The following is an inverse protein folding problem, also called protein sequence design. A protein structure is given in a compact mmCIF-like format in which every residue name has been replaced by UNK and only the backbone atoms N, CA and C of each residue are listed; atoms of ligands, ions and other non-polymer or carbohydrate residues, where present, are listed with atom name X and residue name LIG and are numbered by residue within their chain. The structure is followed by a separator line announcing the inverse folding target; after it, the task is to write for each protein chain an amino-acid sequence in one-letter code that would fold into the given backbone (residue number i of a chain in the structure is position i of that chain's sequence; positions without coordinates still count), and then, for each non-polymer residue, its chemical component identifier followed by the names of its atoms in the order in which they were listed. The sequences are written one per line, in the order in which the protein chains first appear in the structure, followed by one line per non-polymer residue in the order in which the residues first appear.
data_IF_350117266696
#
_entry.id   IF_350117266696
#
_cell.length_a   1.000
_cell.length_b   1.000
_cell.length_c   1.000
_cell.angle_alpha   90.00
_cell.angle_beta   90.00
_cell.angle_gamma   90.00
#
_symmetry.space_group_name_H-M   'P 1'
#
loop_
_entity.id
_entity.type
_entity.pdbx_description
1 polymer ?
#
# COMPACT_ATOMS: atom_id res chain seq x y z
N UNK A 1 14.13 41.03 -23.90
CA UNK A 1 15.82 41.20 -24.44
C UNK A 1 15.43 39.27 -24.56
N UNK A 2 16.03 39.27 -26.26
CA UNK A 2 15.77 37.96 -26.38
C UNK A 2 17.56 37.19 -26.13
N UNK A 3 17.53 35.82 -25.76
CA UNK A 3 18.64 34.95 -25.87
C UNK A 3 18.47 33.59 -26.22
N UNK A 4 19.04 33.32 -27.36
CA UNK A 4 18.81 32.58 -28.24
C UNK A 4 20.18 31.40 -27.26
N UNK A 5 20.28 30.35 -27.66
CA UNK A 5 21.78 29.50 -27.47
C UNK A 5 21.12 28.27 -27.78
N UNK A 6 21.31 27.46 -28.90
CA UNK A 6 22.51 27.42 -29.83
C UNK A 6 22.55 25.46 -29.55
N UNK A 7 22.34 25.16 -30.46
CA UNK A 7 22.26 23.46 -30.89
C UNK A 7 23.49 22.97 -31.26
N UNK A 8 24.33 21.82 -30.91
CA UNK A 8 25.33 21.58 -31.04
C UNK A 8 24.97 20.08 -31.64
N UNK A 9 25.10 19.78 -32.86
CA UNK A 9 25.16 18.48 -33.98
C UNK A 9 26.60 17.38 -33.25
N UNK A 10 27.16 16.71 -32.90
CA UNK A 10 27.81 16.25 -33.07
C UNK A 10 27.80 14.37 -33.60
N UNK A 11 27.97 14.54 -34.83
CA UNK A 11 28.26 13.46 -35.56
C UNK A 11 29.50 12.58 -35.72
N UNK A 12 29.53 11.53 -35.19
CA UNK A 12 30.18 10.38 -35.42
C UNK A 12 30.04 9.13 -35.39
N UNK A 13 29.88 8.70 -36.88
CA UNK A 13 31.16 7.99 -37.56
C UNK A 13 31.08 6.23 -36.91
N UNK A 14 30.71 5.44 -37.65
CA UNK A 14 30.40 3.90 -38.07
C UNK A 14 31.86 3.70 -38.17
N UNK A 15 32.02 2.49 -36.78
CA UNK A 15 33.14 1.38 -37.12
C UNK A 15 32.40 -0.28 -37.26
N UNK A 16 32.69 -0.85 -38.31
CA UNK A 16 32.06 -2.31 -38.59
C UNK A 16 32.45 -2.84 -38.09
N UNK A 17 32.67 -3.84 -37.39
CA UNK A 17 33.16 -4.99 -36.65
C UNK A 17 32.41 -6.34 -36.72
N UNK A 18 32.49 -6.91 -37.70
CA UNK A 18 31.79 -8.33 -37.74
C UNK A 18 32.63 -9.24 -36.78
N UNK A 19 32.31 -9.77 -35.42
CA UNK A 19 32.30 -10.68 -34.55
C UNK A 19 30.95 -11.75 -34.18
N UNK A 20 30.93 -12.54 -34.50
CA UNK A 20 29.56 -13.59 -34.11
C UNK A 20 30.28 -14.14 -32.67
N UNK A 21 28.92 -13.59 -32.17
CA UNK A 21 29.26 -14.76 -30.42
C UNK A 21 27.85 -15.26 -30.27
N UNK A 22 27.65 -16.17 -30.41
CA UNK A 22 25.79 -16.96 -30.08
C UNK A 22 26.08 -17.09 -28.68
N UNK A 23 25.34 -15.69 -28.18
CA UNK A 23 25.28 -15.46 -26.55
C UNK A 23 23.79 -16.47 -26.68
N UNK A 24 23.35 -17.64 -26.30
CA UNK A 24 22.43 -18.08 -26.00
C UNK A 24 21.59 -17.71 -24.81
N UNK A 25 21.13 -16.77 -24.90
CA UNK A 25 19.96 -16.33 -24.54
C UNK A 25 18.98 -17.18 -23.57
N UNK A 26 20.19 -17.78 -22.34
CA UNK A 26 18.82 -18.73 -21.55
C UNK A 26 17.86 -17.49 -20.90
N UNK A 27 16.91 -17.23 -21.20
CA UNK A 27 15.63 -16.78 -21.24
C UNK A 27 15.15 -17.63 -19.85
N UNK A 28 15.51 -17.75 -18.56
CA UNK A 28 15.45 -18.36 -17.36
C UNK A 28 14.30 -17.51 -16.99
N UNK A 29 13.03 -17.63 -17.43
CA UNK A 29 11.80 -16.81 -17.23
C UNK A 29 11.70 -16.65 -15.27
N UNK A 30 11.67 -15.81 -14.64
CA UNK A 30 11.41 -15.70 -13.01
C UNK A 30 9.87 -15.83 -12.86
N UNK A 31 9.70 -17.27 -13.13
CA UNK A 31 7.91 -17.20 -12.99
C UNK A 31 8.06 -17.86 -11.40
N UNK A 32 7.97 -16.69 -10.24
CA UNK A 32 8.33 -16.99 -9.34
C UNK A 32 6.39 -16.65 -9.06
N UNK A 33 5.55 -18.20 -9.12
CA UNK A 33 4.46 -18.81 -8.28
C UNK A 33 5.08 -19.28 -7.25
N UNK A 34 4.54 -18.27 -6.17
CA UNK A 34 4.61 -18.33 -5.38
C UNK A 34 3.82 -19.22 -4.91
N UNK A 35 3.51 -20.91 -4.93
CA UNK A 35 3.08 -21.72 -4.33
C UNK A 35 2.82 -21.58 -2.88
N UNK A 36 1.68 -21.06 -2.60
CA UNK A 36 0.77 -20.24 -1.31
C UNK A 36 0.37 -21.91 -0.90
N UNK A 37 1.27 -22.14 0.22
CA UNK A 37 0.73 -23.36 0.90
C UNK A 37 -0.68 -23.11 1.67
N UNK A 38 -1.39 -23.76 0.81
CA UNK A 38 -2.56 -23.29 1.64
C UNK A 38 -3.40 -23.42 2.97
N UNK A 39 -2.83 -24.07 3.75
CA UNK A 39 -3.09 -24.42 5.17
C UNK A 39 -2.79 -23.47 6.16
N UNK A 40 -1.71 -23.62 5.97
CA UNK A 40 -0.93 -22.28 6.83
C UNK A 40 -1.17 -20.73 7.01
N UNK A 41 -1.40 -20.48 5.49
CA UNK A 41 -1.91 -19.13 5.45
C UNK A 41 -2.67 -18.73 5.31
N UNK A 42 -4.07 -19.62 5.47
CA UNK A 42 -5.71 -19.15 5.43
C UNK A 42 -5.36 -18.42 7.01
N UNK A 43 -5.13 -19.08 7.82
CA UNK A 43 -5.13 -18.23 9.20
C UNK A 43 -4.26 -17.22 9.51
N UNK A 44 -3.01 -17.03 9.19
CA UNK A 44 -2.42 -15.71 9.13
C UNK A 44 -3.40 -14.50 8.15
N UNK A 45 -3.69 -14.97 7.04
CA UNK A 45 -4.51 -13.97 5.93
C UNK A 45 -5.94 -13.70 7.12
N UNK A 46 -6.70 -14.53 7.61
CA UNK A 46 -7.44 -14.24 8.16
C UNK A 46 -7.24 -13.33 9.13
N UNK A 47 -6.06 -13.70 9.93
CA UNK A 47 -5.70 -12.65 11.30
C UNK A 47 -5.24 -11.21 10.88
N UNK A 48 -4.60 -11.06 9.65
CA UNK A 48 -4.34 -9.42 8.83
C UNK A 48 -5.66 -9.17 8.58
N UNK A 49 -6.68 -9.84 7.86
CA UNK A 49 -7.94 -9.54 7.56
C UNK A 49 -8.53 -8.60 8.72
N UNK A 50 -8.38 -9.25 9.91
CA UNK A 50 -9.32 -8.90 11.07
C UNK A 50 -8.87 -7.79 11.49
N UNK A 51 -7.72 -7.61 11.45
CA UNK A 51 -7.06 -5.67 11.62
C UNK A 51 -7.79 -4.63 10.43
N UNK A 52 -8.39 -4.97 9.41
CA UNK A 52 -8.60 -4.79 8.10
C UNK A 52 -9.99 -4.10 8.80
N UNK A 53 -10.91 -5.35 8.62
CA UNK A 53 -12.48 -5.73 9.50
C UNK A 53 -12.17 -4.53 10.39
N UNK A 54 -11.84 -4.45 11.64
CA UNK A 54 -11.16 -3.40 12.67
C UNK A 54 -11.37 -2.11 12.21
N UNK A 55 -10.62 -1.80 11.18
CA UNK A 55 -10.45 -0.43 10.90
C UNK A 55 -11.72 0.17 10.08
N UNK A 56 -12.32 -0.62 9.36
CA UNK A 56 -13.85 -0.53 8.54
C UNK A 56 -14.87 -0.79 9.34
N UNK A 57 -14.87 -1.40 10.48
CA UNK A 57 -16.02 -1.38 11.99
C UNK A 57 -15.75 -0.18 12.60
N UNK A 58 -14.54 0.78 13.45
CA UNK A 58 -13.91 1.58 13.18
C UNK A 58 -14.71 3.11 12.59
N UNK A 59 -14.99 3.04 10.89
CA UNK A 59 -15.49 3.84 10.37
C UNK A 59 -17.03 4.22 10.95
N UNK A 60 -17.95 2.38 10.20
CA UNK A 60 -19.08 1.97 10.82
C UNK A 60 -19.55 2.26 12.16
N UNK A 61 -18.73 2.46 13.36
CA UNK A 61 -19.34 2.95 14.37
C UNK A 61 -18.89 4.56 14.91
N UNK A 62 -18.21 5.30 14.28
CA UNK A 62 -17.34 6.31 14.63
C UNK A 62 -16.62 6.04 15.88
N UNK A 63 -16.10 5.09 16.04
CA UNK A 63 -15.20 4.60 16.95
C UNK A 63 -13.40 4.40 16.79
N UNK A 64 -13.11 5.25 18.02
CA UNK A 64 -11.75 5.55 18.22
C UNK A 64 -11.02 4.46 18.75
N UNK A 65 -12.03 3.74 19.56
CA UNK A 65 -11.89 2.58 20.44
C UNK A 65 -11.39 1.52 19.70
N UNK A 66 -12.29 0.84 18.48
CA UNK A 66 -12.33 0.46 17.55
C UNK A 66 -11.15 0.39 17.03
N UNK A 67 -10.65 1.68 16.34
CA UNK A 67 -9.66 1.68 15.51
C UNK A 67 -8.47 1.94 15.95
N UNK A 68 -8.13 2.11 17.79
CA UNK A 68 -6.92 1.65 18.46
C UNK A 68 -6.44 0.17 18.53
N UNK A 69 -7.52 -0.55 18.45
CA UNK A 69 -7.11 -2.32 18.15
C UNK A 69 -6.83 -3.03 16.86
N UNK A 70 -7.17 -1.93 15.38
CA UNK A 70 -6.61 -2.33 14.08
C UNK A 70 -5.26 -1.98 14.25
N UNK A 71 -4.69 -0.76 15.00
CA UNK A 71 -3.31 -0.06 14.70
C UNK A 71 -2.91 -0.35 15.73
N UNK A 72 -1.33 -0.25 16.16
CA UNK A 72 -0.01 0.04 16.57
C UNK A 72 -0.31 1.49 17.26
N UNK A 73 0.27 1.82 18.40
CA UNK A 73 0.14 3.00 18.92
C UNK A 73 1.62 4.25 18.01
N UNK A 74 1.94 3.78 17.29
CA UNK A 74 3.27 4.00 16.70
C UNK A 74 2.49 4.68 15.47
N UNK A 75 1.44 3.78 14.54
CA UNK A 75 1.17 3.79 13.51
C UNK A 75 1.15 5.16 12.81
N UNK A 76 1.22 5.67 11.49
CA UNK A 76 0.85 6.39 10.95
C UNK A 76 -0.04 6.57 10.11
N UNK A 77 -0.69 7.82 9.43
CA UNK A 77 -1.14 7.46 8.09
C UNK A 77 -0.93 8.74 7.18
N UNK A 78 -0.10 8.13 6.17
CA UNK A 78 0.11 9.16 4.64
C UNK A 78 -0.49 9.51 3.34
N UNK A 79 -0.57 10.48 3.17
CA UNK A 79 -1.05 10.78 1.52
C UNK A 79 -0.32 12.05 0.83
N UNK A 80 -0.85 11.82 -0.15
CA UNK A 80 -0.25 13.03 -1.39
C UNK A 80 -1.43 13.88 -1.33
N UNK A 81 -0.73 15.02 -1.04
CA UNK A 81 -1.58 16.60 -1.20
C UNK A 81 -0.92 17.61 -1.74
N UNK A 82 -1.60 18.38 -3.10
CA UNK A 82 -0.61 19.69 -3.69
C UNK A 82 0.93 18.89 -4.05
N UNK A 83 1.09 17.93 -4.07
CA UNK A 83 2.63 16.99 -5.01
C UNK A 83 3.30 16.88 -3.75
N UNK A 84 2.94 17.00 -2.45
CA UNK A 84 3.38 16.62 -1.38
C UNK A 84 3.44 15.84 -0.16
N UNK A 85 4.05 14.48 -0.05
CA UNK A 85 3.54 14.00 1.07
C UNK A 85 3.23 14.15 2.22
N UNK A 86 2.22 14.16 2.75
CA UNK A 86 1.94 14.89 4.07
C UNK A 86 1.90 13.16 5.10
N UNK A 87 2.33 12.99 5.69
CA UNK A 87 2.49 11.77 7.38
C UNK A 87 1.96 12.52 8.40
N UNK A 88 0.96 11.86 9.15
CA UNK A 88 1.08 12.20 10.41
C UNK A 88 0.83 11.08 11.35
N UNK A 89 0.58 11.30 12.66
CA UNK A 89 0.25 9.98 13.65
C UNK A 89 -1.17 9.68 13.61
N UNK A 90 -1.36 8.56 13.27
CA UNK A 90 -2.70 7.35 13.40
C UNK A 90 -3.60 8.15 14.44
N UNK A 91 -3.41 8.98 15.72
CA UNK A 91 -4.15 9.41 16.22
C UNK A 91 -5.47 10.28 15.33
N UNK A 92 -4.90 11.44 14.11
CA UNK A 92 -5.38 12.19 13.33
C UNK A 92 -6.58 11.25 12.64
N UNK A 93 -6.34 9.54 12.28
CA UNK A 93 -7.77 9.19 11.95
C UNK A 93 -8.51 8.94 13.34
N UNK A 94 -8.13 8.57 14.42
CA UNK A 94 -8.85 8.52 15.12
C UNK A 94 -10.19 9.91 15.98
N UNK A 95 -9.42 10.94 15.56
CA UNK A 95 -9.71 12.41 15.86
C UNK A 95 -11.31 12.75 15.01
N UNK A 96 -10.65 12.28 13.68
CA UNK A 96 -11.38 11.86 12.40
C UNK A 96 -13.02 11.47 12.34
N UNK A 97 -12.91 10.00 12.92
CA UNK A 97 -13.99 8.85 12.75
C UNK A 97 -14.62 9.45 14.21
N UNK A 98 -14.43 10.04 15.58
CA UNK A 98 -15.01 10.66 16.10
C UNK A 98 -16.22 12.14 15.87
N UNK A 99 -15.59 12.64 14.89
CA UNK A 99 -16.21 14.10 14.24
C UNK A 99 -16.92 13.51 13.09
N UNK A 100 -16.53 12.43 12.72
CA UNK A 100 -17.43 12.05 11.44
C UNK A 100 -18.60 11.70 12.04
N UNK A 101 -18.46 10.70 12.86
CA UNK A 101 -19.41 9.39 13.86
C UNK A 101 -19.63 8.41 12.56
N UNK A 102 -20.93 7.51 13.48
CA UNK A 102 -21.18 6.82 12.34
C UNK A 102 -21.68 6.69 10.70
N UNK A 103 -20.98 5.98 10.13
CA UNK A 103 -21.60 6.04 8.90
C UNK A 103 -21.06 4.74 7.97
N UNK A 104 -21.99 4.73 6.54
CA UNK A 104 -21.68 3.40 5.93
C UNK A 104 -20.67 3.05 5.41
N UNK A 105 -19.82 2.12 5.65
CA UNK A 105 -18.47 2.06 5.16
C UNK A 105 -18.24 0.21 4.45
N UNK A 106 -17.90 0.64 3.47
CA UNK A 106 -17.74 -1.00 2.61
C UNK A 106 -16.60 -0.81 2.05
N UNK A 107 -15.72 -2.39 1.67
CA UNK A 107 -14.37 -2.10 1.26
C UNK A 107 -14.43 -3.73 0.15
N UNK A 108 -13.12 -3.60 -0.56
CA UNK A 108 -13.06 -4.79 -1.10
C UNK A 108 -10.88 -5.17 -1.07
N UNK A 109 -11.07 -6.19 -0.69
CA UNK A 109 -9.68 -6.45 -0.64
C UNK A 109 -8.70 -7.01 -1.88
N UNK A 110 -8.31 -6.28 -2.50
CA UNK A 110 -7.40 -6.19 -3.66
C UNK A 110 -5.97 -7.33 -3.80
N UNK A 111 -5.52 -7.10 -2.67
CA UNK A 111 -4.04 -7.60 -2.55
C UNK A 111 -3.79 -8.08 -1.11
N UNK A 112 -3.56 -9.27 -0.79
CA UNK A 112 -2.69 -9.61 0.43
C UNK A 112 -1.03 -10.41 0.20
N UNK A 113 -0.09 -9.58 0.58
CA UNK A 113 0.94 -9.99 0.68
C UNK A 113 2.05 -10.10 1.53
N UNK A 114 2.20 -11.52 2.51
CA UNK A 114 2.81 -11.51 3.29
C UNK A 114 4.44 -12.35 3.34
N UNK A 115 5.04 -11.41 4.28
CA UNK A 115 6.51 -12.04 4.27
C UNK A 115 7.15 -12.18 5.37
N UNK A 116 7.06 -13.83 6.05
CA UNK A 116 7.16 -14.03 7.30
C UNK A 116 6.31 -13.20 8.46
N UNK A 117 6.68 -12.48 9.38
CA UNK A 117 5.97 -11.29 9.83
C UNK A 117 5.47 -9.71 9.91
N UNK A 118 5.42 -9.97 8.88
CA UNK A 118 5.61 -8.47 8.36
C UNK A 118 4.00 -9.20 7.05
N UNK A 119 3.56 -7.87 6.27
CA UNK A 119 2.59 -7.66 5.48
C UNK A 119 2.22 -6.56 4.71
N UNK A 120 1.39 -6.87 3.45
CA UNK A 120 1.05 -5.43 2.80
C UNK A 120 -0.62 -6.25 2.28
N UNK A 121 -1.46 -5.39 2.51
CA UNK A 121 -2.67 -5.13 2.03
C UNK A 121 -3.20 -4.07 1.26
N UNK A 122 -3.51 -4.21 0.04
CA UNK A 122 -4.67 -3.36 -0.63
C UNK A 122 -5.82 -3.73 -0.23
N UNK A 123 -6.85 -2.40 -0.04
CA UNK A 123 -7.80 -2.30 -0.48
C UNK A 123 -8.77 -1.10 -1.13
N UNK A 124 -9.69 -1.09 -1.98
CA UNK A 124 -10.64 -0.18 -2.52
C UNK A 124 -11.82 -0.42 -1.08
N UNK A 125 -12.04 1.44 -0.60
CA UNK A 125 -13.16 1.25 0.69
C UNK A 125 -13.86 2.39 0.18
N UNK A 126 -14.99 2.52 0.66
CA UNK A 126 -16.02 3.13 0.26
C UNK A 126 -16.92 3.95 1.51
N UNK A 127 -16.91 5.03 1.81
CA UNK A 127 -17.62 5.76 3.27
C UNK A 127 -18.42 7.07 2.67
N UNK A 128 -19.87 6.45 3.45
CA UNK A 128 -20.90 7.62 2.46
C UNK A 128 -20.56 8.98 3.03
N UNK A 129 -19.67 9.23 3.82
CA UNK A 129 -19.61 10.84 4.04
C UNK A 129 -18.73 11.23 3.89
N UNK A 130 -17.46 10.18 3.30
CA UNK A 130 -16.05 10.61 2.96
C UNK A 130 -15.25 10.43 1.93
N UNK A 131 -16.21 9.65 0.78
CA UNK A 131 -16.22 9.47 0.06
C UNK A 131 -14.68 7.67 -0.86
N UNK A 132 -14.69 7.84 -1.62
CA UNK A 132 -13.75 6.31 -1.78
C UNK A 132 -12.54 6.69 -1.97
N UNK A 133 -11.76 5.80 -1.40
CA UNK A 133 -10.17 5.37 -1.46
C UNK A 133 -9.53 4.57 -1.59
N UNK A 134 -8.37 4.51 -2.25
CA UNK A 134 -7.87 3.40 -2.74
C UNK A 134 -6.21 3.24 -1.36
N UNK A 135 -6.79 2.23 -0.22
CA UNK A 135 -6.08 2.43 1.01
C UNK A 135 -5.09 1.15 0.71
N UNK A 136 -3.77 1.52 1.62
CA UNK A 136 -2.91 0.15 1.48
C UNK A 136 -2.57 0.02 2.96
N UNK A 137 -2.00 -0.62 3.42
CA UNK A 137 -1.75 -1.07 5.08
C UNK A 137 -0.54 -1.89 4.71
N UNK A 138 0.36 -1.29 5.90
CA UNK A 138 1.54 -2.48 6.03
C UNK A 138 1.19 -2.86 7.52
N UNK A 139 1.35 -4.11 7.55
CA UNK A 139 1.28 -5.02 8.88
C UNK A 139 2.40 -5.06 9.51
N UNK A 140 2.52 -5.85 10.85
CA UNK A 140 3.32 -6.81 11.78
C UNK A 140 2.59 -7.30 12.47
N UNK A 141 3.14 -8.74 12.53
CA UNK A 141 2.89 -9.34 13.96
C UNK A 141 3.42 -9.33 14.73
N UNK A 142 2.95 -9.22 16.02
CA UNK A 142 3.69 -9.28 17.43
C UNK A 142 3.10 -10.15 18.57
N UNK A 143 3.29 -10.76 19.00
CA UNK A 143 2.74 -11.92 19.99
C UNK A 143 1.66 -12.42 19.87
N UNK A 144 1.61 -12.73 18.08
CA UNK A 144 0.44 -13.46 17.73
C UNK A 144 -0.84 -12.52 17.34
N UNK A 145 -0.34 -11.27 17.46
CA UNK A 145 -1.72 -10.26 16.87
C UNK A 145 -0.73 -9.23 15.54
N UNK A 146 -1.67 -9.33 14.57
CA UNK A 146 -1.57 -8.21 13.50
C UNK A 146 -1.83 -7.49 13.61
N UNK A 147 -1.21 -6.02 13.45
CA UNK A 147 -1.42 -4.58 13.90
C UNK A 147 -0.90 -3.97 12.42
N UNK A 148 -1.68 -3.20 11.84
CA UNK A 148 -1.91 -1.83 10.97
C UNK A 148 -0.27 -0.87 11.80
N UNK A 149 1.08 -0.93 11.08
CA UNK A 149 1.89 0.08 11.07
C UNK A 149 1.74 1.20 10.65
N UNK A 150 1.47 0.91 9.34
CA UNK A 150 1.33 2.31 8.13
C UNK A 150 -0.14 1.95 7.39
N UNK A 151 -0.48 3.38 7.50
CA UNK A 151 -1.97 3.27 6.01
C UNK A 151 -1.53 4.50 5.12
N UNK A 152 -1.31 4.33 3.98
CA UNK A 152 -1.40 5.05 2.51
C UNK A 152 -2.49 4.93 1.93
N UNK A 153 -2.51 6.15 1.13
CA UNK A 153 -4.21 6.11 1.00
C UNK A 153 -4.32 7.34 -0.71
N UNK A 154 -5.21 7.32 -1.37
CA UNK A 154 -5.16 7.97 -2.39
C UNK A 154 -6.58 8.30 -2.34
N UNK A 155 -7.06 9.20 -2.50
CA UNK A 155 -8.61 10.11 -2.71
C UNK A 155 -9.27 9.46 -4.49
N UNK A 156 -10.47 8.64 -4.76
CA UNK A 156 -10.70 7.83 -5.87
C UNK A 156 -11.40 9.41 -6.67
#
# INVERSE_FOLDING_TARGET
MKRLFRIMSLTVLLCIGFGGVNAQTSNQGLSNKSKVTMGKNNAKVTAILKAVELYAEAGRKGSSEIGKQAFTEQATMSWVENGKITTVPISALYDGLEQTGQEEVTYEVLDVNIAGNVAFVRIDSWFSKLGSFNDMFTLAEQNGEWKIVNKIYSVK
#
